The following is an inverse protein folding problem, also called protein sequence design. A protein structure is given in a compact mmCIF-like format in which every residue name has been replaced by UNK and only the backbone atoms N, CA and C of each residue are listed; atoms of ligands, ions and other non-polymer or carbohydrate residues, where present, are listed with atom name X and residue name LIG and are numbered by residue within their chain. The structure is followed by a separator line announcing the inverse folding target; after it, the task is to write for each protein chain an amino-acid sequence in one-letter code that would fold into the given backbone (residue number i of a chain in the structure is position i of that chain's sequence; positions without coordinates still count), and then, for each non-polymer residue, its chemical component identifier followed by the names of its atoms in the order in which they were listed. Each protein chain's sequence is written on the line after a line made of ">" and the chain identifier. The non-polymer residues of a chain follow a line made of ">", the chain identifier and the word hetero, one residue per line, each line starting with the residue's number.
data_IF_288809563907
#
_entry.id   IF_288809563907
#
_cell.length_a   1.000
_cell.length_b   1.000
_cell.length_c   1.000
_cell.angle_alpha   90.00
_cell.angle_beta   90.00
_cell.angle_gamma   90.00
#
_symmetry.space_group_name_H-M   'P 1'
#
loop_
_entity.id
_entity.type
_entity.pdbx_description
1 polymer ?
#
# COMPACT_ATOMS: atom_id res chain seq x y z
N UNK A 1 -17.88 -10.10 -6.89
CA UNK A 1 -17.03 -10.30 -5.07
C UNK A 1 -15.60 -9.66 -5.18
N UNK A 2 -14.86 -8.29 -4.22
CA UNK A 2 -13.87 -7.41 -4.39
C UNK A 2 -12.92 -8.37 -4.16
N UNK A 3 -11.65 -8.48 -5.19
CA UNK A 3 -10.71 -9.28 -4.16
C UNK A 3 -9.89 -8.54 -3.83
N UNK A 4 -9.51 -7.49 -4.38
CA UNK A 4 -8.22 -6.76 -4.30
C UNK A 4 -8.96 -5.39 -3.57
N UNK A 5 -8.47 -4.40 -2.47
CA UNK A 5 -9.24 -3.17 -1.73
C UNK A 5 -7.29 -2.95 -1.28
N UNK A 6 -7.52 -1.44 -2.19
CA UNK A 6 -6.31 -0.38 -1.84
C UNK A 6 -6.91 0.32 -1.31
N UNK A 7 -6.26 1.31 0.02
CA UNK A 7 -6.11 2.34 0.96
C UNK A 7 -5.23 2.74 1.11
N UNK A 8 -5.27 4.43 0.03
CA UNK A 8 -4.64 5.15 0.90
C UNK A 8 -4.91 6.33 2.23
N UNK A 9 -4.13 6.35 2.88
CA UNK A 9 -4.04 7.36 4.28
C UNK A 9 -3.11 8.27 3.98
N UNK A 10 -3.96 9.55 2.99
CA UNK A 10 -3.54 10.61 2.56
C UNK A 10 -3.72 11.33 3.94
N UNK A 11 -2.55 11.54 4.93
CA UNK A 11 -2.44 12.49 6.02
C UNK A 11 -1.09 13.17 6.04
N UNK A 12 -1.08 14.42 6.59
CA UNK A 12 0.71 15.29 6.26
C UNK A 12 1.16 14.47 7.89
N UNK A 13 2.73 14.79 8.08
CA UNK A 13 3.15 14.11 9.16
C UNK A 13 2.98 14.87 10.61
N UNK A 14 2.53 16.32 9.95
CA UNK A 14 2.19 17.36 10.94
C UNK A 14 0.86 17.38 11.81
N UNK A 15 -0.15 16.44 10.74
CA UNK A 15 -1.89 16.28 11.38
C UNK A 15 -1.74 15.05 11.95
N UNK A 16 -0.52 13.95 11.71
CA UNK A 16 -0.41 12.47 12.53
C UNK A 16 0.03 13.09 13.97
N UNK A 17 0.78 14.02 14.17
CA UNK A 17 1.03 14.50 15.52
C UNK A 17 0.82 13.52 16.67
N UNK A 18 0.20 13.64 17.52
CA UNK A 18 0.44 12.73 18.44
C UNK A 18 -1.15 11.84 18.33
N UNK A 19 -1.42 11.82 17.27
CA UNK A 19 -2.99 10.66 16.86
C UNK A 19 -2.43 9.79 16.25
N UNK A 20 -0.87 9.50 15.77
CA UNK A 20 -0.87 7.95 15.14
C UNK A 20 -1.94 6.81 16.19
N UNK A 21 -1.54 6.86 17.31
CA UNK A 21 -2.50 5.92 17.96
C UNK A 21 -3.46 5.37 17.29
N UNK A 22 -4.28 6.39 16.70
CA UNK A 22 -5.39 6.45 16.06
C UNK A 22 -5.34 6.37 14.60
N UNK A 23 -4.55 6.80 14.08
CA UNK A 23 -4.34 6.00 12.72
C UNK A 23 -4.10 4.48 12.72
N UNK A 24 -3.14 4.17 13.59
CA UNK A 24 -2.63 2.98 13.53
C UNK A 24 -4.25 2.06 13.84
N UNK A 25 -5.26 2.49 14.68
CA UNK A 25 -6.18 1.40 15.09
C UNK A 25 -7.06 1.96 13.61
N UNK A 26 -7.24 2.84 13.15
CA UNK A 26 -8.62 2.73 12.04
C UNK A 26 -7.44 1.52 11.18
N UNK A 27 -5.87 1.75 10.51
CA UNK A 27 -5.11 1.14 9.92
C UNK A 27 -5.10 -0.66 10.21
N UNK A 28 -5.58 -1.53 11.59
CA UNK A 28 -5.90 -2.49 12.00
C UNK A 28 -7.14 -2.94 11.91
N UNK A 29 -7.97 -1.82 12.30
CA UNK A 29 -9.69 -2.36 11.73
C UNK A 29 -9.75 -2.46 10.83
N UNK A 30 -9.06 -2.10 9.61
CA UNK A 30 -8.84 -2.32 7.92
C UNK A 30 -8.30 -3.70 7.81
N UNK A 31 -6.96 -4.45 8.31
CA UNK A 31 -6.93 -5.42 8.70
C UNK A 31 -7.65 -6.69 8.84
N UNK A 32 -8.06 -6.43 10.29
CA UNK A 32 -9.01 -7.09 10.68
C UNK A 32 -10.77 -7.21 9.91
N UNK A 33 -10.70 -6.33 8.88
CA UNK A 33 -12.11 -6.48 8.00
C UNK A 33 -11.63 -7.20 6.67
N UNK A 34 -10.42 -7.37 6.04
CA UNK A 34 -9.89 -7.92 5.58
C UNK A 34 -10.31 -9.23 5.46
N UNK A 35 -9.91 -9.91 6.79
CA UNK A 35 -9.70 -11.41 7.33
C UNK A 35 -11.68 -11.68 7.78
N UNK A 36 -11.95 -10.38 8.19
CA UNK A 36 -13.70 -10.95 8.87
C UNK A 36 -13.79 -11.06 7.25
N UNK A 37 -14.20 -10.54 6.05
CA UNK A 37 -14.53 -10.55 4.86
C UNK A 37 -14.35 -11.44 3.88
N UNK A 38 -12.88 -12.12 3.95
CA UNK A 38 -11.79 -12.89 3.46
C UNK A 38 -12.00 -12.34 1.90
N UNK A 39 -11.10 -10.98 2.46
CA UNK A 39 -10.85 -10.25 0.64
C UNK A 39 -9.33 -10.88 1.12
N UNK A 40 -9.18 -11.22 -0.39
CA UNK A 40 -7.87 -11.56 -0.73
C UNK A 40 -6.97 -10.39 -0.52
N UNK A 41 -6.57 -9.88 -1.22
CA UNK A 41 -5.69 -8.57 -0.54
C UNK A 41 -6.01 -7.42 -0.47
N UNK A 42 -5.20 -6.86 0.66
CA UNK A 42 -5.43 -5.49 0.90
C UNK A 42 -4.20 -4.96 0.76
N UNK A 43 -4.07 -3.71 0.17
CA UNK A 43 -2.93 -2.85 -0.01
C UNK A 43 -3.10 -1.54 0.79
N UNK A 44 -2.34 -1.16 1.66
CA UNK A 44 -2.07 -0.12 2.39
C UNK A 44 -1.02 0.93 2.00
N UNK A 45 -1.62 1.81 1.82
CA UNK A 45 -0.56 3.45 1.87
C UNK A 45 -0.49 3.71 2.82
N UNK A 46 1.01 3.72 3.71
CA UNK A 46 1.37 4.03 5.20
C UNK A 46 1.92 5.80 4.82
N UNK A 47 1.32 6.48 5.52
CA UNK A 47 1.40 8.09 5.57
C UNK A 47 2.99 7.90 5.91
N UNK A 48 3.82 9.57 5.10
CA UNK A 48 4.98 9.66 6.04
C UNK A 48 5.10 9.82 7.28
N UNK A 49 5.38 9.10 7.90
CA UNK A 49 5.80 9.40 9.67
C UNK A 49 7.32 8.64 10.10
N UNK A 50 7.19 9.23 11.46
CA UNK A 50 8.86 8.95 11.84
C UNK A 50 8.68 7.05 12.33
N UNK A 51 9.93 6.78 11.27
CA UNK A 51 10.35 5.49 10.99
C UNK A 51 9.88 4.40 12.52
N UNK A 52 10.12 4.86 13.35
CA UNK A 52 10.31 4.49 14.82
C UNK A 52 8.66 3.81 15.34
N UNK A 53 7.79 5.00 14.60
CA UNK A 53 6.53 5.04 15.26
C UNK A 53 5.96 3.92 13.97
N UNK A 54 6.34 3.72 13.17
CA UNK A 54 6.30 2.40 12.14
C UNK A 54 6.57 1.37 12.73
N UNK A 55 7.66 1.04 13.10
CA UNK A 55 8.21 -0.26 13.87
C UNK A 55 7.40 -0.94 14.60
N UNK A 56 6.95 0.46 16.08
CA UNK A 56 6.21 -0.02 16.89
C UNK A 56 4.77 -0.16 16.40
N UNK A 57 4.12 0.15 15.42
CA UNK A 57 2.93 -0.30 14.28
C UNK A 57 3.27 -1.55 14.33
N UNK A 58 4.01 -1.92 13.46
CA UNK A 58 4.42 -3.59 12.92
C UNK A 58 4.58 -4.64 13.72
N UNK A 59 5.63 -4.02 15.06
CA UNK A 59 6.08 -5.11 16.30
C UNK A 59 4.92 -5.42 16.94
N UNK A 60 3.43 -4.04 17.28
CA UNK A 60 2.53 -4.20 17.81
C UNK A 60 1.68 -5.35 16.85
N UNK A 61 1.14 -4.98 16.07
CA UNK A 61 0.01 -5.29 15.49
C UNK A 61 -0.12 -6.17 14.44
N UNK A 62 1.22 -6.17 13.53
CA UNK A 62 1.83 -6.84 12.77
C UNK A 62 3.04 -8.16 12.94
N UNK A 63 2.68 -8.63 14.51
CA UNK A 63 3.49 -9.54 15.01
C UNK A 63 3.27 -11.22 14.67
N UNK A 64 4.58 -11.57 14.69
CA UNK A 64 4.52 -12.96 14.49
C UNK A 64 3.09 -14.28 14.50
N UNK A 65 2.46 -13.78 15.99
CA UNK A 65 1.16 -14.25 16.57
C UNK A 65 -0.10 -13.88 15.29
N UNK A 66 0.26 -12.43 15.20
CA UNK A 66 -1.23 -11.98 14.09
C UNK A 66 -0.79 -13.15 12.93
N UNK A 67 0.55 -13.27 11.99
CA UNK A 67 0.73 -13.80 10.98
C UNK A 67 0.45 -14.86 10.98
N UNK A 68 1.02 -15.96 11.88
CA UNK A 68 0.64 -17.16 12.54
C UNK A 68 -0.66 -17.70 12.58
N UNK A 69 -1.28 -16.47 12.82
CA UNK A 69 -2.88 -17.30 13.44
C UNK A 69 -3.69 -17.18 11.90
N UNK A 70 -3.34 -15.84 11.42
CA UNK A 70 -3.73 -15.81 10.05
C UNK A 70 -3.54 -15.93 8.68
N UNK A 71 -2.07 -16.49 8.48
CA UNK A 71 -1.92 -17.53 7.71
C UNK A 71 -1.67 -16.46 6.51
N UNK A 72 -1.33 -14.62 7.00
CA UNK A 72 -1.00 -14.24 5.81
C UNK A 72 -0.19 -13.35 4.82
N UNK A 73 0.52 -13.47 4.01
CA UNK A 73 1.59 -13.10 3.41
C UNK A 73 1.77 -11.66 3.28
N UNK A 74 2.66 -11.10 4.04
CA UNK A 74 3.23 -10.14 4.28
C UNK A 74 4.02 -8.98 2.94
N UNK A 75 3.96 -8.28 2.69
CA UNK A 75 4.76 -7.66 0.95
C UNK A 75 4.80 -6.41 1.70
N UNK A 76 6.33 -5.66 1.47
CA UNK A 76 6.41 -4.24 1.22
C UNK A 76 6.70 -3.52 -0.16
N UNK A 77 6.40 -2.50 -0.50
CA UNK A 77 6.78 -1.74 -2.12
C UNK A 77 6.67 -0.34 -1.86
N UNK A 78 7.66 -0.14 -2.57
CA UNK A 78 8.30 1.21 -2.60
C UNK A 78 9.86 1.39 -1.93
N UNK A 79 10.64 2.58 -1.37
CA UNK A 79 11.73 2.60 -1.42
C UNK A 79 11.85 2.06 -0.09
N UNK A 80 11.51 1.18 1.10
CA UNK A 80 11.64 0.70 2.05
C UNK A 80 12.84 0.66 2.53
N UNK A 81 14.06 0.23 1.67
CA UNK A 81 15.69 -0.08 2.30
C UNK A 81 15.98 1.04 2.31
N UNK A 82 15.82 2.53 2.09
CA UNK A 82 16.15 3.88 1.71
C UNK A 82 15.62 4.60 3.25
N UNK A 83 14.76 3.17 4.16
CA UNK A 83 14.59 4.04 5.55
C UNK A 83 15.43 3.49 6.68
N UNK A 84 14.96 3.92 7.95
CA UNK A 84 16.07 3.58 9.16
C UNK A 84 16.70 1.69 9.16
N UNK A 85 17.78 1.81 10.00
CA UNK A 85 18.36 0.55 9.64
C UNK A 85 16.96 -0.70 10.42
N UNK A 86 16.74 0.14 11.54
CA UNK A 86 15.86 -0.09 13.03
C UNK A 86 14.80 -0.95 11.87
N UNK A 87 13.87 -0.35 11.10
CA UNK A 87 12.46 -0.38 10.17
C UNK A 87 12.89 -1.35 8.86
N UNK A 88 14.18 -1.21 8.46
CA UNK A 88 14.41 -2.10 7.53
C UNK A 88 14.23 -3.76 7.89
N UNK A 89 14.95 -3.58 9.00
CA UNK A 89 15.34 -4.73 10.12
C UNK A 89 14.05 -5.52 10.66
N UNK A 90 13.24 -4.96 10.81
CA UNK A 90 11.67 -5.21 10.94
C UNK A 90 10.90 -5.86 9.71
N UNK A 91 11.37 -5.19 8.58
CA UNK A 91 10.33 -5.04 7.25
C UNK A 91 10.92 -6.81 6.93
N UNK A 92 12.43 -7.01 7.12
CA UNK A 92 13.01 -8.03 6.32
C UNK A 92 12.42 -9.19 7.43
N UNK A 93 12.41 -9.23 8.88
CA UNK A 93 11.35 -10.12 9.54
C UNK A 93 10.21 -10.38 9.43
N UNK A 94 9.24 -9.18 9.08
CA UNK A 94 7.93 -9.95 8.48
C UNK A 94 8.32 -10.38 7.35
N UNK A 95 8.75 -10.16 6.42
CA UNK A 95 8.91 -11.03 5.09
C UNK A 95 9.28 -12.57 5.42
N UNK A 96 10.48 -12.41 5.75
CA UNK A 96 10.92 -14.02 6.09
C UNK A 96 9.65 -14.73 7.27
N UNK A 97 9.36 -14.45 7.90
CA UNK A 97 8.27 -14.87 8.83
C UNK A 97 6.60 -15.21 8.37
N UNK A 98 6.39 -14.67 7.39
CA UNK A 98 5.42 -14.72 6.34
C UNK A 98 5.55 -15.70 5.07
N UNK A 99 6.78 -15.57 4.64
CA UNK A 99 7.01 -15.96 3.24
C UNK A 99 6.68 -17.06 2.50
N UNK A 100 6.38 -17.99 3.43
CA UNK A 100 5.37 -19.29 2.87
C UNK A 100 3.58 -19.40 3.03
N UNK A 101 2.72 -18.19 3.40
CA UNK A 101 2.03 -17.87 3.29
C UNK A 101 1.04 -17.66 2.13
N UNK A 102 -0.05 -17.82 2.03
CA UNK A 102 -0.58 -18.03 0.61
C UNK A 102 -2.40 -17.78 0.84
N UNK A 103 -2.71 -17.70 1.88
CA UNK A 103 -4.59 -17.60 2.88
C UNK A 103 -4.75 -16.01 2.10
N UNK A 104 -3.71 -15.03 2.26
CA UNK A 104 -4.39 -13.70 2.00
C UNK A 104 -3.00 -13.10 1.90
N UNK A 105 -3.23 -11.82 1.20
CA UNK A 105 -2.15 -10.87 1.10
C UNK A 105 -2.30 -9.50 1.86
N UNK A 106 -1.22 -9.43 2.84
CA UNK A 106 -1.25 -7.65 3.14
C UNK A 106 -0.09 -7.15 2.39
N UNK A 107 -0.48 -5.96 1.87
CA UNK A 107 0.60 -5.33 1.68
C UNK A 107 0.74 -3.85 2.04
N UNK A 108 2.21 -3.35 2.39
CA UNK A 108 2.18 -1.88 2.32
C UNK A 108 2.79 -1.06 1.36
N UNK A 109 2.23 -0.26 1.11
CA UNK A 109 2.96 1.05 0.39
C UNK A 109 3.94 2.01 1.00
N UNK A 110 5.03 1.42 1.69
CA UNK A 110 6.03 2.72 2.80
C UNK A 110 6.99 3.46 1.49
N UNK A 111 7.03 4.38 1.56
CA UNK A 111 7.98 5.19 0.88
C UNK A 111 8.12 4.94 -0.69
N UNK A 112 6.86 4.97 -0.72
CA UNK A 112 6.43 4.84 -2.31
C UNK A 112 5.67 5.98 -2.83
N UNK A 113 6.32 6.14 -4.15
CA UNK A 113 5.96 7.16 -5.41
C UNK A 113 5.45 6.46 -6.70
N UNK A 114 4.27 6.09 -7.26
CA UNK A 114 4.09 5.56 -8.36
C UNK A 114 5.24 5.85 -9.60
N UNK A 115 5.07 7.77 -9.46
CA UNK A 115 6.27 8.19 -10.78
C UNK A 115 7.23 7.44 -10.81
N UNK A 116 7.49 7.65 -9.27
CA UNK A 116 8.98 6.82 -9.10
C UNK A 116 9.35 5.74 -9.54
N UNK A 117 8.51 4.80 -8.81
CA UNK A 117 8.06 3.50 -9.54
C UNK A 117 8.66 3.34 -10.92
N UNK A 118 7.41 4.08 -11.77
CA UNK A 118 7.43 3.83 -13.43
C UNK A 118 8.67 4.25 -13.75
N UNK A 119 9.59 5.68 -13.75
CA UNK A 119 10.88 6.03 -14.01
C UNK A 119 11.99 5.02 -13.63
N UNK A 120 11.76 4.03 -12.37
CA UNK A 120 12.87 3.04 -12.07
C UNK A 120 12.67 1.94 -12.59
N UNK A 121 11.50 1.52 -12.99
CA UNK A 121 11.03 0.29 -14.05
C UNK A 121 11.65 0.69 -15.57
N UNK A 122 11.69 1.61 -16.03
CA UNK A 122 12.09 2.64 -16.89
C UNK A 122 14.15 2.38 -16.88
N UNK A 123 14.06 2.70 -16.16
CA UNK A 123 15.90 2.76 -15.84
C UNK A 123 16.30 0.99 -15.81
N UNK A 124 15.51 -0.03 -15.38
CA UNK A 124 15.47 -0.97 -15.25
C UNK A 124 15.65 -1.77 -17.14
N UNK A 125 14.45 -0.94 -17.84
CA UNK A 125 13.71 -1.59 -19.00
C UNK A 125 15.50 -1.38 -19.77
N UNK A 126 15.79 -0.38 -19.78
CA UNK A 126 17.00 0.54 -20.47
C UNK A 126 17.97 -0.46 -20.58
N UNK A 127 18.21 -0.25 -19.09
CA UNK A 127 19.55 -1.25 -18.83
C UNK A 127 19.84 -2.56 -19.34
N UNK A 128 18.67 -3.57 -19.55
CA UNK A 128 18.22 -5.02 -19.78
C UNK A 128 18.21 -4.71 -21.52
N UNK A 129 17.99 -3.51 -22.30
CA UNK A 129 18.36 -3.43 -23.58
C UNK A 129 19.40 -2.71 -24.31
N UNK A 130 20.30 -2.10 -22.87
CA UNK A 130 21.63 -2.23 -23.16
C UNK A 130 22.46 -3.19 -23.38
N UNK A 131 22.32 -4.08 -22.21
CA UNK A 131 22.81 -5.49 -22.11
C UNK A 131 22.35 -6.55 -22.95
N UNK A 132 21.53 -6.41 -24.48
CA UNK A 132 21.43 -6.93 -24.79
C UNK A 132 20.42 -8.32 -24.56
N UNK A 133 19.77 -8.18 -23.25
CA UNK A 133 18.63 -9.00 -22.73
C UNK A 133 17.55 -8.90 -23.24
N UNK A 134 16.75 -7.52 -23.89
CA UNK A 134 15.70 -7.81 -24.60
C UNK A 134 16.12 -6.74 -25.77
N UNK A 135 15.25 -6.83 -26.83
CA UNK A 135 15.23 -5.79 -28.08
C UNK A 135 14.32 -5.00 -27.60
N UNK A 136 14.48 -3.50 -28.16
CA UNK A 136 14.01 -1.72 -28.15
C UNK A 136 12.46 -2.13 -28.61
N UNK A 137 12.44 -3.65 -29.72
CA UNK A 137 11.21 -3.60 -30.29
C UNK A 137 9.88 -4.48 -29.19
N UNK A 138 10.63 -5.09 -28.38
CA UNK A 138 9.94 -5.91 -27.54
C UNK A 138 9.55 -5.48 -26.76
N UNK A 139 9.88 -3.85 -26.07
CA UNK A 139 9.54 -3.25 -25.10
C UNK A 139 7.57 -2.58 -24.90
N UNK A 140 7.06 -2.92 -24.02
CA UNK A 140 5.56 -2.92 -24.32
C UNK A 140 5.13 -3.08 -22.83
N UNK A 141 3.72 -2.88 -22.29
CA UNK A 141 3.46 -2.55 -20.75
C UNK A 141 3.56 -3.97 -20.12
N UNK A 142 3.70 -5.20 -20.41
CA UNK A 142 3.80 -6.45 -19.78
C UNK A 142 5.36 -6.17 -19.31
N UNK A 143 6.17 -5.92 -20.01
CA UNK A 143 7.51 -5.65 -19.87
C UNK A 143 7.99 -4.51 -18.66
N UNK A 144 7.28 -3.42 -18.73
CA UNK A 144 7.26 -2.47 -17.83
C UNK A 144 6.67 -2.58 -16.70
N UNK A 145 5.61 -3.43 -16.21
CA UNK A 145 4.94 -3.91 -15.54
C UNK A 145 6.05 -5.39 -14.89
N UNK A 146 6.75 -6.02 -15.44
CA UNK A 146 7.57 -6.57 -14.61
C UNK A 146 8.66 -6.68 -14.11
N UNK A 147 9.07 -4.99 -13.92
CA UNK A 147 9.86 -3.96 -13.63
C UNK A 147 9.88 -3.13 -12.48
N UNK A 148 8.29 -3.46 -11.85
CA UNK A 148 7.77 -2.28 -11.05
C UNK A 148 8.01 -3.05 -10.08
N UNK A 149 7.51 -2.46 -8.83
CA UNK A 149 8.06 -2.30 -7.21
C UNK A 149 6.63 -3.02 -6.92
N UNK A 150 5.22 -3.15 -7.81
CA UNK A 150 4.14 -3.96 -8.23
C UNK A 150 4.26 -5.16 -9.02
N UNK A 151 4.84 -5.24 -9.26
CA UNK A 151 5.53 -6.63 -10.73
C UNK A 151 4.23 -7.84 -10.02
N UNK A 152 4.47 -8.26 -8.65
CA UNK A 152 3.77 -9.39 -8.73
C UNK A 152 2.30 -9.15 -8.14
N UNK A 153 2.01 -7.80 -8.09
CA UNK A 153 0.23 -7.14 -7.54
C UNK A 153 -0.55 -7.78 -8.37
N UNK A 154 -1.75 -8.50 -8.25
CA UNK A 154 -2.75 -7.83 -9.09
C UNK A 154 -3.65 -6.38 -8.93
N UNK A 155 -3.80 -5.84 -9.76
CA UNK A 155 -4.37 -4.80 -9.66
C UNK A 155 -5.27 -4.67 -9.14
N UNK A 156 -5.74 -3.37 -7.83
CA UNK A 156 -6.81 -3.54 -7.13
C UNK A 156 -8.46 -3.38 -7.53
N UNK A 157 -9.43 -3.77 -7.47
CA UNK A 157 -10.51 -3.54 -7.62
C UNK A 157 -10.92 -2.58 -7.18
N UNK A 158 -10.84 -2.08 -6.22
CA UNK A 158 -11.10 -0.65 -5.46
C UNK A 158 -9.67 -0.09 -4.62
N UNK A 159 -9.66 1.24 -5.05
CA UNK A 159 -8.71 2.00 -4.36
C UNK A 159 -9.95 3.24 -3.79
N UNK A 160 -9.56 3.11 -2.53
CA UNK A 160 -10.24 4.47 -1.19
C UNK A 160 -9.28 5.50 -1.07
N UNK A 161 -9.08 6.47 -1.50
CA UNK A 161 -8.37 7.74 -0.80
C UNK A 161 -9.10 8.45 0.15
N UNK A 162 -8.43 8.43 1.18
CA UNK A 162 -8.43 9.65 2.36
C UNK A 162 -8.10 10.63 2.12
N UNK A 163 -8.88 11.67 2.65
CA UNK A 163 -8.23 12.84 2.24
C UNK A 163 -8.77 14.13 3.29
N UNK A 164 -8.23 15.70 3.65
CA UNK A 164 -8.79 16.14 3.93
C UNK A 164 -9.60 16.63 3.16
N UNK A 165 -11.41 17.43 3.70
CA UNK A 165 -11.72 18.36 3.03
C UNK A 165 -11.47 19.94 2.99
N UNK A 166 -10.75 19.97 2.06
CA UNK A 166 -10.50 21.34 2.08
C UNK A 166 -11.32 23.04 1.86
N UNK A 167 -12.81 22.33 2.97
CA UNK A 167 -13.90 23.17 2.63
C UNK A 167 -14.10 23.46 1.43
N UNK A 168 -14.08 23.10 0.47
CA UNK A 168 -14.97 23.36 -1.08
C UNK A 168 -15.41 22.33 -1.19
N UNK A 169 -16.58 22.56 -0.76
CA UNK A 169 -17.92 21.82 -0.85
C UNK A 169 -18.31 20.66 -1.28
N UNK A 170 -18.57 19.73 -0.15
CA UNK A 170 -19.40 18.39 -0.53
C UNK A 170 -19.58 17.08 -2.03
N UNK A 171 -18.78 17.62 -2.57
CA UNK A 171 -18.26 17.09 -3.72
C UNK A 171 -16.74 15.84 -3.31
N UNK A 172 -16.61 14.50 -3.31
CA UNK A 172 -15.81 13.67 -3.03
C UNK A 172 -14.06 13.99 -3.84
N UNK A 173 -13.59 15.43 -4.57
CA UNK A 173 -12.75 15.66 -5.12
C UNK A 173 -10.91 15.55 -4.34
N UNK A 174 -10.26 14.27 -4.57
CA UNK A 174 -9.06 14.18 -4.08
C UNK A 174 -7.82 14.27 -5.19
N UNK A 175 -6.65 13.78 -4.80
CA UNK A 175 -5.83 13.81 -5.70
C UNK A 175 -5.58 12.27 -5.44
N UNK A 176 -4.89 11.38 -6.45
CA UNK A 176 -4.08 10.49 -6.66
C UNK A 176 -2.85 10.04 -6.11
N UNK A 177 -2.22 11.36 -6.21
CA UNK A 177 -0.61 11.18 -5.57
C UNK A 177 0.06 10.96 -5.91
N UNK A 178 0.10 9.61 -7.12
CA UNK A 178 0.30 8.62 -7.84
C UNK A 178 0.62 7.40 -7.14
N UNK A 179 -0.83 7.61 -5.76
CA UNK A 179 -0.93 6.02 -5.34
C UNK A 179 -1.08 4.81 -6.30
N UNK A 180 -0.52 3.64 -6.54
CA UNK A 180 -0.83 2.61 -7.64
C UNK A 180 -0.58 3.09 -8.64
N UNK A 181 -0.17 4.10 -9.01
CA UNK A 181 -0.77 5.00 -10.58
C UNK A 181 -0.17 4.09 -11.96
N UNK A 182 -0.13 2.87 -12.02
CA UNK A 182 0.38 2.24 -13.26
C UNK A 182 -1.04 0.92 -12.79
N UNK A 183 -1.20 0.50 -11.19
CA UNK A 183 -2.31 -0.59 -11.42
C UNK A 183 -3.70 -0.25 -11.21
N UNK A 184 -3.57 1.52 -11.13
CA UNK A 184 -4.81 1.85 -11.13
C UNK A 184 -6.01 2.27 -12.37
N UNK A 185 -5.42 1.46 -13.48
CA UNK A 185 -6.18 1.86 -15.17
C UNK A 185 -7.46 1.34 -15.03
N UNK A 186 -8.29 0.24 -14.33
CA UNK A 186 -9.02 -0.43 -14.63
C UNK A 186 -9.72 -1.08 -12.95
N UNK A 187 -9.09 0.20 -12.08
CA UNK A 187 -9.76 0.43 -10.48
C UNK A 187 -10.87 1.35 -10.85
N UNK A 188 -12.25 0.74 -9.69
CA UNK A 188 -12.61 2.21 -9.30
C UNK A 188 -12.11 2.51 -8.31
N UNK A 189 -11.70 4.26 -8.35
CA UNK A 189 -11.33 4.88 -7.46
C UNK A 189 -12.26 6.29 -6.66
N UNK A 190 -12.14 5.93 -4.79
CA UNK A 190 -13.19 6.54 -4.35
C UNK A 190 -12.24 7.87 -3.66
N UNK A 191 -12.71 8.52 -3.68
CA UNK A 191 -12.27 9.99 -2.65
C UNK A 191 -13.25 10.18 -1.39
N UNK A 192 -12.63 9.74 -0.42
CA UNK A 192 -13.96 9.83 0.87
C UNK A 192 -13.59 11.63 1.08
N UNK A 193 -14.40 11.96 2.01
CA UNK A 193 -14.69 13.19 2.71
C UNK A 193 -14.01 13.16 4.22
N UNK A 194 -13.79 12.05 4.67
CA UNK A 194 -12.89 11.76 5.91
C UNK A 194 -11.59 11.57 5.95
N UNK A 195 -11.02 12.09 6.93
CA UNK A 195 -9.57 12.28 7.11
C UNK A 195 -9.09 10.77 7.58
N UNK A 196 -7.69 10.40 7.21
CA UNK A 196 -7.35 9.27 8.12
C UNK A 196 -7.88 8.93 9.35
N UNK A 197 -7.53 10.15 10.02
CA UNK A 197 -7.90 9.41 11.53
C UNK A 197 -9.38 9.68 11.89
N UNK A 198 -10.10 9.91 11.14
CA UNK A 198 -12.03 9.80 10.76
C UNK A 198 -12.70 8.55 10.14
N UNK A 199 -11.55 8.09 9.32
CA UNK A 199 -12.06 6.67 8.43
C UNK A 199 -12.36 5.69 9.17
N UNK A 200 -13.69 4.90 8.71
CA UNK A 200 -14.19 3.69 9.45
C UNK A 200 -14.34 2.74 8.33
N UNK A 201 -13.43 2.07 8.80
CA UNK A 201 -14.14 0.57 7.74
C UNK A 201 -15.29 0.41 7.23
N UNK A 202 -15.93 -0.16 8.34
CA UNK A 202 -17.69 -0.63 8.21
C UNK A 202 -18.03 0.09 7.35
N UNK A 203 -18.07 1.71 7.57
CA UNK A 203 -18.71 2.45 7.18
C UNK A 203 -18.43 3.02 5.80
N UNK A 204 -17.38 3.19 5.69
CA UNK A 204 -16.81 3.60 4.15
C UNK A 204 -16.22 2.95 3.34
N UNK A 205 -16.48 1.81 3.67
CA UNK A 205 -16.26 0.26 2.93
C UNK A 205 -18.01 -0.15 2.41
N UNK A 206 -18.43 -0.16 3.71
CA UNK A 206 -19.87 -1.01 3.07
C UNK A 206 -20.66 -0.47 2.44
N UNK A 207 -20.23 0.56 1.84
CA UNK A 207 -20.82 1.67 0.38
C UNK A 207 -20.92 1.28 -0.95
N UNK A 208 -19.92 0.08 -1.22
CA UNK A 208 -19.53 -0.60 -2.65
C UNK A 208 -19.37 -1.90 -2.90
#
# INVERSE_FOLDING_TARGET
>A
MLKHIAVDFDISEKDVGNNFIKLFSNITNLIKFQISHKILILTIGLPKVDDEKIVEFLKFYVNKSFVDTNKVKISFVGKWYDLSSNLVSEIKRLLDISGNYNTGFLNFAINYDGHEEIVDACKLVVRKVINNKISIDAVNEAIIKENLYTSNFVPPDLIIKTGKNDGLNKTSVGKLNGFLLWDSKDSKIVFTNKSALEFDVERDINLF
#
